data_IF_487937431095
#
_entry.id   IF_487937431095
#
_cell.length_a   1.000
_cell.length_b   1.000
_cell.length_c   1.000
_cell.angle_alpha   90.00
_cell.angle_beta   90.00
_cell.angle_gamma   90.00
#
_symmetry.space_group_name_H-M   'P 1'
#
loop_
_entity.id
_entity.type
_entity.pdbx_description
1 polymer ?
#
# COMPACT_ATOMS: atom_id res chain seq x y z
N UNK A 1 2.44 29.96 -7.06
CA UNK A 1 1.77 29.63 -5.95
C UNK A 1 2.72 28.51 -5.37
N UNK A 2 3.61 28.58 -4.52
CA UNK A 2 4.16 27.82 -3.62
C UNK A 2 3.82 27.18 -2.67
N UNK A 3 3.00 26.12 -3.00
CA UNK A 3 2.29 25.41 -1.51
C UNK A 3 3.25 24.84 -0.79
N UNK A 4 3.28 25.41 0.70
CA UNK A 4 4.00 25.61 1.49
C UNK A 4 4.30 24.03 1.99
N UNK A 5 5.44 23.18 1.98
CA UNK A 5 5.69 22.30 2.29
C UNK A 5 5.14 21.54 3.84
N UNK A 6 4.95 23.13 4.86
CA UNK A 6 4.89 23.05 5.97
C UNK A 6 3.58 23.16 6.97
N UNK A 7 2.69 23.18 5.90
CA UNK A 7 1.47 22.50 6.10
C UNK A 7 0.63 21.72 5.41
N UNK A 8 1.35 20.58 5.15
CA UNK A 8 0.79 19.52 4.75
C UNK A 8 1.34 18.26 5.47
N UNK A 9 0.54 17.41 5.49
CA UNK A 9 0.53 16.08 6.80
C UNK A 9 1.90 15.44 6.69
N UNK A 10 1.60 14.81 7.22
CA UNK A 10 3.78 13.61 7.92
C UNK A 10 3.33 12.99 6.46
N UNK A 11 2.46 11.83 6.23
CA UNK A 11 2.93 11.34 4.88
C UNK A 11 2.86 11.97 3.82
N UNK A 12 2.36 13.16 3.54
CA UNK A 12 2.53 13.70 2.43
C UNK A 12 4.14 14.11 2.43
N UNK A 13 4.34 14.84 3.37
CA UNK A 13 5.82 14.99 3.27
C UNK A 13 7.05 13.92 2.86
N UNK A 14 6.21 13.10 3.62
CA UNK A 14 7.56 11.21 3.45
C UNK A 14 6.80 10.98 1.61
N UNK A 15 6.13 11.48 0.68
CA UNK A 15 6.09 11.17 -0.58
C UNK A 15 5.07 9.97 -0.73
N UNK A 16 4.68 9.65 0.66
CA UNK A 16 3.31 8.62 0.43
C UNK A 16 2.17 8.99 0.01
N UNK A 17 1.33 8.70 -0.44
CA UNK A 17 -0.41 8.84 -0.82
C UNK A 17 -1.33 8.56 -0.01
N UNK A 18 -2.18 9.07 0.38
CA UNK A 18 -3.16 8.78 0.82
C UNK A 18 -3.69 7.43 1.42
N UNK A 19 -3.86 7.03 0.32
CA UNK A 19 -4.57 5.52 -0.05
C UNK A 19 -3.54 4.27 0.59
N UNK A 20 -2.25 4.93 0.52
CA UNK A 20 -1.13 3.88 1.16
C UNK A 20 -1.00 4.15 2.40
N UNK A 21 -1.11 5.43 2.94
CA UNK A 21 -1.34 5.97 4.98
C UNK A 21 -2.36 5.07 5.33
N UNK A 22 -3.49 5.50 4.78
CA UNK A 22 -4.55 5.02 4.98
C UNK A 22 -4.97 2.85 5.26
N UNK A 23 -4.03 2.49 4.26
CA UNK A 23 -4.26 1.09 4.01
C UNK A 23 -3.18 0.36 5.28
N UNK A 24 -1.98 1.19 5.32
CA UNK A 24 -0.68 1.21 6.24
C UNK A 24 -1.95 0.91 7.80
N UNK A 25 -2.03 1.73 8.26
CA UNK A 25 -3.16 1.87 9.64
C UNK A 25 -3.81 0.87 9.63
N UNK A 26 -4.78 0.31 8.68
CA UNK A 26 -5.49 -0.49 8.84
C UNK A 26 -5.03 -2.00 8.62
N UNK A 27 -3.83 -1.98 8.35
CA UNK A 27 -3.29 -3.64 8.14
C UNK A 27 -2.57 -3.40 9.74
N UNK A 28 -1.64 -2.24 10.50
CA UNK A 28 -1.55 -2.40 11.73
C UNK A 28 -3.09 -2.72 12.92
N UNK A 29 -4.04 -2.49 12.36
CA UNK A 29 -5.41 -2.27 13.27
C UNK A 29 -5.35 -3.82 12.94
N UNK A 30 -5.22 -4.46 11.96
CA UNK A 30 -5.75 -5.84 11.41
C UNK A 30 -4.55 -7.07 12.28
N UNK A 31 -3.41 -6.61 12.43
CA UNK A 31 -2.79 -7.38 12.76
C UNK A 31 -2.92 -7.43 14.49
N UNK A 32 -3.03 -6.12 15.45
CA UNK A 32 -3.19 -5.87 16.75
C UNK A 32 -5.28 -6.40 17.07
N UNK A 33 -5.79 -7.44 16.34
CA UNK A 33 -6.73 -8.48 16.87
C UNK A 33 -6.65 -9.65 17.23
N UNK A 34 -7.81 -9.97 17.80
CA UNK A 34 -7.50 -11.22 18.49
C UNK A 34 -8.09 -12.25 17.12
N UNK A 35 -7.31 -13.87 17.62
CA UNK A 35 -7.78 -14.83 17.01
C UNK A 35 -9.44 -14.99 17.41
N UNK A 36 -10.01 -15.53 16.56
CA UNK A 36 -10.62 -15.89 15.07
C UNK A 36 -10.16 -14.98 13.79
N UNK A 37 -10.69 -13.59 14.24
CA UNK A 37 -10.76 -12.66 13.39
C UNK A 37 -9.75 -12.32 12.79
N UNK A 38 -8.94 -12.01 13.64
CA UNK A 38 -7.28 -11.36 12.65
C UNK A 38 -7.08 -12.67 11.56
N UNK A 39 -7.46 -13.91 11.52
CA UNK A 39 -7.57 -14.74 10.02
C UNK A 39 -8.42 -14.43 9.11
N UNK A 40 -9.64 -13.84 9.61
CA UNK A 40 -10.60 -13.24 8.74
C UNK A 40 -10.00 -11.88 7.90
N UNK A 41 -9.38 -10.98 8.83
CA UNK A 41 -9.13 -9.92 8.39
C UNK A 41 -7.68 -9.64 7.52
N UNK A 42 -6.74 -11.12 7.69
CA UNK A 42 -5.77 -11.17 7.02
C UNK A 42 -6.01 -11.48 5.40
N UNK A 43 -7.00 -12.42 5.46
CA UNK A 43 -7.45 -12.36 3.53
C UNK A 43 -7.84 -11.10 3.36
N UNK A 44 -7.53 -10.01 3.67
CA UNK A 44 -8.16 -8.69 2.67
C UNK A 44 -6.59 -8.13 2.80
N UNK A 45 -5.32 -8.47 3.32
CA UNK A 45 -4.46 -7.59 3.41
C UNK A 45 -3.36 -8.31 2.05
N UNK A 46 -4.26 -9.58 1.56
CA UNK A 46 -3.52 -9.80 0.22
C UNK A 46 -3.87 -9.32 -1.27
N UNK A 47 -2.64 -8.62 -1.73
CA UNK A 47 -3.27 -8.03 -3.38
C UNK A 47 -2.10 -8.56 -3.87
N UNK A 48 -2.95 -9.23 -5.20
CA UNK A 48 -2.47 -10.31 -6.26
C UNK A 48 -3.05 -9.07 -7.52
N UNK A 49 -1.45 -8.51 -8.27
CA UNK A 49 -1.74 -7.39 -9.26
C UNK A 49 -0.87 -7.54 -10.69
N UNK A 50 -1.10 -7.85 -11.35
CA UNK A 50 -0.06 -7.44 -12.69
C UNK A 50 -0.18 -6.39 -13.48
N UNK A 51 0.65 -5.63 -13.35
CA UNK A 51 0.96 -4.19 -13.79
C UNK A 51 1.21 -4.49 -15.32
N UNK A 52 1.16 -3.75 -16.09
CA UNK A 52 2.01 -3.34 -17.20
C UNK A 52 1.92 -2.20 -18.12
N UNK A 53 2.96 -1.60 -17.83
CA UNK A 53 2.77 -0.26 -18.41
C UNK A 53 3.33 -0.23 -20.04
N UNK A 54 2.20 0.39 -20.56
CA UNK A 54 2.44 0.10 -22.12
C UNK A 54 2.63 1.49 -22.79
N UNK A 55 3.89 1.44 -23.46
CA UNK A 55 4.97 2.44 -24.07
C UNK A 55 4.58 2.55 -25.44
N UNK A 56 4.51 3.50 -26.37
CA UNK A 56 4.95 3.50 -27.74
C UNK A 56 4.19 2.30 -28.51
N UNK A 57 2.98 1.98 -28.58
CA UNK A 57 1.77 0.96 -28.03
C UNK A 57 2.49 -0.47 -28.02
N UNK A 58 3.36 -0.78 -27.27
CA UNK A 58 3.93 -1.93 -26.88
C UNK A 58 4.09 -2.25 -25.57
N UNK A 59 3.19 -3.61 -24.77
CA UNK A 59 3.21 -3.62 -23.23
C UNK A 59 4.82 -4.35 -23.15
N UNK A 60 5.19 -2.84 -21.77
CA UNK A 60 6.54 -3.69 -21.37
C UNK A 60 6.83 -4.24 -20.03
N UNK A 61 7.98 -4.70 -19.58
CA UNK A 61 7.71 -6.00 -19.01
C UNK A 61 7.18 -6.21 -17.90
N UNK A 62 5.90 -6.98 -17.73
CA UNK A 62 4.93 -6.74 -16.66
C UNK A 62 5.59 -7.06 -14.70
N UNK A 63 5.00 -5.88 -14.61
CA UNK A 63 5.53 -5.66 -13.18
C UNK A 63 4.45 -6.59 -11.85
N UNK A 64 5.00 -7.85 -11.97
CA UNK A 64 3.99 -9.02 -10.89
C UNK A 64 4.18 -7.94 -9.16
N UNK A 65 2.80 -7.98 -8.94
CA UNK A 65 3.27 -7.87 -7.46
C UNK A 65 2.19 -8.90 -6.68
N UNK A 66 2.81 -9.60 -5.96
CA UNK A 66 1.76 -10.63 -5.24
C UNK A 66 2.24 -9.81 -3.93
N UNK A 67 1.99 -9.54 -3.10
CA UNK A 67 1.87 -9.00 -1.90
C UNK A 67 0.93 -10.00 -1.11
N UNK A 68 1.59 -10.75 -0.27
CA UNK A 68 1.31 -11.73 0.52
C UNK A 68 1.07 -11.22 1.98
N UNK A 69 2.00 -10.63 2.68
CA UNK A 69 2.17 -9.89 3.65
C UNK A 69 1.76 -8.37 3.50
N UNK A 70 0.51 -7.84 4.47
CA UNK A 70 0.28 -5.85 4.51
C UNK A 70 1.39 -5.35 3.88
N UNK A 71 0.97 -3.84 4.05
CA UNK A 71 1.83 -3.14 3.57
C UNK A 71 3.73 -2.31 4.25
N UNK A 72 3.11 -3.22 5.70
CA UNK A 72 3.62 -3.29 7.22
C UNK A 72 5.07 -4.16 6.79
N UNK A 73 5.19 -5.40 5.68
CA UNK A 73 6.70 -6.23 5.65
C UNK A 73 7.11 -5.54 4.85
N UNK A 74 7.06 -4.22 3.61
CA UNK A 74 8.22 -3.71 3.06
C UNK A 74 9.14 -2.34 3.93
N UNK A 75 8.67 -2.47 5.35
CA UNK A 75 9.13 -0.90 5.61
C UNK A 75 10.84 -1.86 6.97
N UNK A 76 10.73 -3.16 6.54
CA UNK A 76 11.98 -3.63 7.39
C UNK A 76 13.50 -3.91 6.09
#
# INVERSE_FOLDING_TARGET
MSSSAAASAYWRVAGMTYLKYSNLCADMVRAALKEPVKAKAKAREIIYFRQSLWKDGVPQKQVITDTTEGTAGKLS
#
